data_IF_196222060713
#
_entry.id   IF_196222060713
#
_cell.length_a   1.000
_cell.length_b   1.000
_cell.length_c   1.000
_cell.angle_alpha   90.00
_cell.angle_beta   90.00
_cell.angle_gamma   90.00
#
_symmetry.space_group_name_H-M   'P 1'
#
loop_
_entity.id
_entity.type
_entity.pdbx_description
1 polymer ?
#
# COMPACT_ATOMS: atom_id res chain seq x y z
N UNK A 1 26.14 -23.21 -0.39
CA UNK A 1 26.02 -23.38 -1.75
C UNK A 1 27.42 -22.78 -2.46
N UNK A 2 27.41 -21.75 -2.34
CA UNK A 2 28.29 -20.56 -2.65
C UNK A 2 29.94 -21.45 -3.01
N UNK A 3 30.68 -22.56 -2.27
CA UNK A 3 31.49 -23.17 -2.28
C UNK A 3 31.63 -23.93 -3.48
N UNK A 4 30.61 -24.69 -3.63
CA UNK A 4 30.81 -26.14 -4.19
C UNK A 4 30.18 -25.71 -5.82
N UNK A 5 29.89 -24.59 -5.84
CA UNK A 5 29.34 -24.03 -7.30
C UNK A 5 30.33 -23.22 -7.57
N UNK A 6 31.86 -22.66 -7.25
CA UNK A 6 33.03 -22.53 -7.58
C UNK A 6 33.91 -23.44 -8.06
N UNK A 7 33.64 -24.33 -6.96
CA UNK A 7 34.58 -25.70 -7.55
C UNK A 7 34.50 -26.38 -8.90
N UNK A 8 33.15 -26.54 -9.35
CA UNK A 8 32.64 -27.01 -10.15
C UNK A 8 32.58 -25.67 -11.56
N UNK A 9 33.21 -24.76 -11.80
CA UNK A 9 33.31 -23.57 -12.44
C UNK A 9 35.10 -23.32 -12.43
N UNK A 10 35.62 -23.66 -11.80
CA UNK A 10 36.92 -24.24 -11.97
C UNK A 10 37.45 -25.60 -12.62
N UNK A 11 36.36 -26.33 -12.86
CA UNK A 11 36.88 -27.41 -13.18
C UNK A 11 36.61 -27.69 -14.69
N UNK A 12 35.37 -26.99 -14.78
CA UNK A 12 34.79 -26.46 -16.02
C UNK A 12 36.10 -26.12 -16.90
N UNK A 13 36.12 -24.65 -16.59
CA UNK A 13 37.31 -23.89 -16.99
C UNK A 13 38.93 -24.69 -17.25
N UNK A 14 39.24 -25.06 -16.43
CA UNK A 14 40.33 -26.67 -16.53
C UNK A 14 40.14 -26.95 -17.97
N UNK A 15 38.98 -27.93 -18.10
CA UNK A 15 38.39 -28.60 -19.14
C UNK A 15 38.86 -28.18 -20.67
N UNK A 16 37.99 -26.56 -20.77
CA UNK A 16 38.60 -25.93 -22.09
C UNK A 16 39.59 -25.57 -22.52
N UNK A 17 40.74 -25.63 -21.80
CA UNK A 17 41.99 -24.68 -21.87
C UNK A 17 43.56 -26.06 -22.61
N UNK A 18 43.23 -27.30 -22.01
CA UNK A 18 43.84 -28.33 -22.46
C UNK A 18 43.72 -28.98 -23.97
N UNK A 19 43.76 -28.45 -24.79
CA UNK A 19 43.35 -28.97 -25.90
C UNK A 19 44.66 -29.35 -26.39
N UNK A 20 45.80 -28.89 -25.98
CA UNK A 20 47.17 -29.14 -26.48
C UNK A 20 48.05 -30.26 -25.98
N UNK A 21 48.60 -31.44 -26.28
CA UNK A 21 49.70 -32.23 -25.65
C UNK A 21 49.71 -32.41 -24.44
N UNK A 22 48.52 -33.42 -23.71
CA UNK A 22 48.97 -34.26 -22.54
C UNK A 22 50.36 -35.02 -22.65
N UNK A 23 51.13 -35.29 -22.29
CA UNK A 23 52.34 -36.58 -22.29
C UNK A 23 50.87 -37.69 -21.74
N UNK A 24 52.01 -39.05 -22.20
CA UNK A 24 50.78 -40.37 -21.48
C UNK A 24 50.99 -40.35 -20.15
N UNK A 25 52.34 -39.68 -19.44
CA UNK A 25 52.18 -39.82 -17.89
C UNK A 25 51.11 -38.74 -16.88
N UNK A 26 50.83 -37.81 -18.44
CA UNK A 26 49.33 -36.69 -17.35
C UNK A 26 48.27 -37.55 -17.49
N UNK A 27 47.95 -38.21 -19.02
CA UNK A 27 46.51 -39.08 -19.11
C UNK A 27 46.99 -39.95 -18.08
N UNK A 28 47.94 -41.16 -17.36
CA UNK A 28 47.43 -41.98 -16.70
C UNK A 28 47.64 -41.73 -15.24
N UNK A 29 47.13 -40.37 -15.11
CA UNK A 29 47.85 -39.48 -13.55
C UNK A 29 46.22 -38.86 -13.75
N UNK A 30 45.46 -38.27 -14.69
CA UNK A 30 44.20 -37.87 -14.88
C UNK A 30 43.24 -39.62 -14.80
N UNK A 31 43.49 -40.45 -15.19
CA UNK A 31 42.55 -41.65 -15.10
C UNK A 31 42.50 -41.80 -13.75
N UNK A 32 43.84 -41.77 -13.06
CA UNK A 32 43.81 -42.52 -11.75
C UNK A 32 43.23 -41.45 -10.83
N UNK A 33 43.04 -40.09 -11.23
CA UNK A 33 42.67 -39.43 -10.10
C UNK A 33 40.76 -39.71 -10.51
N UNK A 34 40.65 -39.94 -11.73
CA UNK A 34 38.93 -39.58 -12.12
C UNK A 34 38.26 -40.88 -11.97
N UNK A 35 38.98 -42.10 -11.61
CA UNK A 35 38.95 -43.44 -11.46
C UNK A 35 38.70 -43.78 -9.07
N UNK A 36 39.82 -42.61 -8.76
CA UNK A 36 39.96 -42.39 -7.33
C UNK A 36 38.42 -41.37 -7.17
N UNK A 37 38.02 -40.48 -7.37
CA UNK A 37 36.80 -39.73 -7.77
C UNK A 37 35.94 -40.67 -7.68
N UNK A 38 35.42 -41.53 -8.71
CA UNK A 38 34.18 -41.74 -8.67
C UNK A 38 34.03 -42.72 -7.64
N UNK A 39 35.21 -43.61 -7.03
CA UNK A 39 35.31 -44.85 -6.11
C UNK A 39 34.69 -44.23 -4.46
N UNK A 40 35.37 -42.80 -4.65
CA UNK A 40 34.48 -41.77 -3.15
C UNK A 40 33.50 -41.85 -3.68
N UNK A 41 32.45 -41.13 -5.11
CA UNK A 41 31.08 -40.93 -5.08
C UNK A 41 30.36 -41.79 -4.71
N UNK A 42 30.87 -42.81 -5.18
CA UNK A 42 30.01 -44.56 -5.07
C UNK A 42 29.64 -44.59 -3.49
N UNK A 43 30.87 -44.50 -2.48
CA UNK A 43 30.63 -44.47 -1.11
C UNK A 43 29.73 -43.59 -0.54
N UNK A 44 29.86 -42.63 -1.14
CA UNK A 44 28.97 -41.60 -0.55
C UNK A 44 27.46 -41.54 -1.73
N UNK A 45 26.87 -42.29 -2.62
CA UNK A 45 26.28 -42.99 -2.39
C UNK A 45 25.41 -43.74 -1.80
N UNK A 46 26.55 -44.62 -1.23
CA UNK A 46 26.24 -46.05 -0.56
C UNK A 46 25.63 -45.42 0.71
N UNK A 47 26.43 -44.54 1.51
CA UNK A 47 26.72 -43.99 2.53
C UNK A 47 25.17 -43.30 2.59
N UNK A 48 24.26 -42.51 2.10
CA UNK A 48 23.45 -41.66 1.53
C UNK A 48 22.21 -42.62 1.50
N UNK A 49 22.28 -43.60 0.36
CA UNK A 49 21.07 -45.07 0.27
C UNK A 49 20.71 -45.23 1.92
N UNK A 50 22.22 -45.51 2.46
CA UNK A 50 22.07 -46.47 4.19
C UNK A 50 21.20 -45.60 4.64
N UNK A 51 21.41 -44.09 4.89
CA UNK A 51 20.87 -43.32 5.92
C UNK A 51 19.38 -43.01 5.12
N UNK A 52 19.13 -42.98 3.83
CA UNK A 52 17.55 -43.16 3.66
C UNK A 52 16.78 -44.15 3.52
N UNK A 53 17.22 -45.70 4.12
CA UNK A 53 16.81 -46.93 4.29
C UNK A 53 16.42 -46.81 6.03
N UNK A 54 17.33 -46.09 6.92
CA UNK A 54 16.46 -46.35 8.23
C UNK A 54 15.47 -45.98 8.78
N UNK A 55 14.70 -47.00 9.29
CA UNK A 55 13.70 -46.49 10.00
C UNK A 55 13.40 -45.51 10.31
N UNK A 56 13.84 -44.18 11.04
CA UNK A 56 13.68 -43.21 11.33
C UNK A 56 13.30 -42.18 10.40
N UNK A 57 14.65 -42.37 9.00
CA UNK A 57 13.88 -41.75 7.95
C UNK A 57 12.77 -41.70 7.34
N UNK A 58 12.46 -43.32 7.09
CA UNK A 58 11.01 -43.78 6.61
C UNK A 58 10.41 -43.33 7.51
N UNK A 59 10.49 -43.18 8.82
CA UNK A 59 9.17 -42.18 9.77
C UNK A 59 9.19 -41.23 9.71
N UNK A 60 10.19 -40.41 9.44
CA UNK A 60 10.31 -38.62 9.42
C UNK A 60 9.24 -38.40 7.55
N UNK A 61 9.96 -39.47 6.58
CA UNK A 61 9.13 -39.06 5.31
C UNK A 61 7.62 -39.08 5.31
N UNK A 62 6.95 -40.25 6.30
CA UNK A 62 5.38 -40.22 6.65
C UNK A 62 5.16 -39.50 7.41
N UNK A 63 5.60 -38.39 8.29
CA UNK A 63 5.18 -37.55 8.87
C UNK A 63 5.06 -36.14 8.18
N UNK A 64 6.16 -35.85 6.92
CA UNK A 64 6.36 -35.32 6.17
C UNK A 64 5.45 -35.33 5.26
N UNK A 65 4.72 -36.77 4.97
CA UNK A 65 3.42 -36.88 3.63
C UNK A 65 2.26 -36.69 4.23
N UNK A 66 2.76 -36.91 5.72
CA UNK A 66 1.15 -36.71 6.20
C UNK A 66 0.90 -34.97 6.77
N UNK A 67 1.71 -34.25 7.13
CA UNK A 67 1.86 -32.62 7.02
C UNK A 67 1.56 -31.96 5.72
N UNK A 68 2.18 -32.51 4.38
CA UNK A 68 1.79 -32.23 3.11
C UNK A 68 0.12 -32.08 2.90
N UNK A 69 -0.35 -33.04 3.74
CA UNK A 69 -2.05 -34.19 3.28
C UNK A 69 -2.85 -32.96 4.03
N UNK A 70 -2.60 -33.12 5.27
CA UNK A 70 -2.95 -31.93 6.58
C UNK A 70 -3.53 -30.16 5.84
N UNK A 71 -2.14 -29.87 4.99
CA UNK A 71 -1.69 -28.62 4.48
C UNK A 71 -2.76 -28.49 3.36
N UNK A 72 -2.79 -29.16 2.02
CA UNK A 72 -3.70 -29.33 1.10
C UNK A 72 -5.52 -29.60 1.48
N UNK A 73 -5.22 -30.49 3.10
CA UNK A 73 -6.93 -29.87 3.36
C UNK A 73 -6.80 -28.95 3.91
N UNK A 74 -6.33 -28.17 4.68
CA UNK A 74 -6.65 -26.79 4.90
C UNK A 74 -6.59 -25.29 3.58
N UNK A 75 -5.90 -25.54 2.69
CA UNK A 75 -6.23 -25.08 1.37
C UNK A 75 -7.35 -24.83 1.33
N UNK A 76 -7.86 -26.26 0.80
CA UNK A 76 -9.17 -27.12 0.14
C UNK A 76 -10.61 -25.73 0.94
N UNK A 77 -10.23 -25.91 2.64
CA UNK A 77 -11.06 -25.13 3.73
C UNK A 77 -11.17 -23.45 3.29
N UNK A 78 -10.32 -23.15 3.29
CA UNK A 78 -10.07 -22.26 3.02
C UNK A 78 -10.10 -21.62 1.71
N UNK A 79 -9.92 -22.10 0.61
CA UNK A 79 -10.97 -21.55 -0.68
C UNK A 79 -12.75 -22.13 -0.44
N UNK A 80 -13.19 -22.61 -0.08
CA UNK A 80 -14.54 -23.01 0.00
C UNK A 80 -14.85 -21.96 0.73
N UNK A 81 -14.26 -21.77 1.99
CA UNK A 81 -14.64 -20.63 2.70
C UNK A 81 -14.55 -18.92 1.90
N UNK A 82 -13.51 -18.59 1.35
CA UNK A 82 -13.38 -17.44 0.34
C UNK A 82 -14.87 -17.50 -0.33
N UNK A 83 -15.36 -18.76 -0.63
CA UNK A 83 -16.07 -18.63 -1.68
C UNK A 83 -17.64 -18.65 -1.44
N UNK A 84 -17.87 -18.54 0.20
CA UNK A 84 -19.01 -18.65 0.89
C UNK A 84 -18.76 -16.89 0.86
N UNK A 85 -17.55 -16.19 1.63
CA UNK A 85 -17.39 -15.25 1.47
C UNK A 85 -18.05 -14.03 0.04
N UNK A 86 -17.54 -14.64 -0.97
CA UNK A 86 -17.90 -13.96 -1.86
C UNK A 86 -19.23 -13.81 -2.51
N UNK A 87 -19.81 -14.99 -2.15
CA UNK A 87 -21.24 -15.26 -1.90
C UNK A 87 -22.11 -14.34 -1.31
N UNK A 88 -22.08 -14.50 -0.24
CA UNK A 88 -22.20 -13.28 1.05
C UNK A 88 -22.04 -12.00 0.63
N UNK A 89 -20.65 -11.33 0.15
CA UNK A 89 -20.63 -10.32 -0.58
C UNK A 89 -21.13 -9.78 -1.74
N UNK A 90 -21.45 -10.91 -2.49
CA UNK A 90 -22.43 -10.77 -3.84
C UNK A 90 -23.85 -10.37 -3.28
N UNK A 91 -24.97 -10.87 -2.33
CA UNK A 91 -25.91 -10.49 -1.87
C UNK A 91 -25.54 -8.84 -1.25
N UNK A 92 -24.65 -8.82 -0.27
CA UNK A 92 -24.64 -7.35 0.14
C UNK A 92 -24.09 -6.11 -1.00
N UNK A 93 -23.30 -6.53 -1.87
CA UNK A 93 -23.47 -5.51 -3.13
C UNK A 93 -24.95 -4.93 -4.12
N UNK A 94 -25.93 -5.42 -3.56
CA UNK A 94 -27.16 -5.13 -4.42
C UNK A 94 -27.48 -4.11 -3.52
N UNK A 95 -27.44 -4.05 -2.28
CA UNK A 95 -27.81 -2.81 -1.46
C UNK A 95 -27.48 -1.86 -0.58
N UNK A 96 -26.83 -1.20 -1.62
CA UNK A 96 -27.06 0.30 -0.79
C UNK A 96 -25.69 1.12 -1.57
N UNK A 97 -25.89 1.64 -2.94
CA UNK A 97 -25.04 3.03 -3.94
C UNK A 97 -26.39 4.20 -2.90
N UNK A 98 -26.10 4.64 -1.69
CA UNK A 98 -26.88 5.81 -1.18
C UNK A 98 -26.42 6.72 -2.74
N UNK A 99 -27.29 7.68 -3.04
CA UNK A 99 -26.66 8.56 -3.98
C UNK A 99 -26.09 9.56 -3.13
N UNK A 100 -24.88 10.15 -3.93
CA UNK A 100 -24.36 11.53 -3.08
C UNK A 100 -25.29 12.93 -2.19
N UNK A 101 -25.02 13.01 -1.15
CA UNK A 101 -26.45 13.91 -0.71
C UNK A 101 -25.32 15.40 -1.48
N UNK A 102 -26.36 16.19 -1.87
CA UNK A 102 -26.38 17.63 -2.08
C UNK A 102 -25.64 18.56 -1.45
N UNK A 103 -26.06 17.33 0.01
CA UNK A 103 -25.33 18.85 1.09
C UNK A 103 -24.29 17.67 1.98
N UNK A 104 -23.43 18.76 2.95
CA UNK A 104 -22.23 17.58 3.53
C UNK A 104 -23.62 17.18 4.98
N UNK A 105 -22.98 16.22 5.25
CA UNK A 105 -24.35 15.42 5.93
C UNK A 105 -23.60 14.02 6.47
N UNK A 106 -23.85 13.82 7.70
CA UNK A 106 -23.37 12.73 8.49
C UNK A 106 -24.76 12.00 8.79
N UNK A 107 -24.92 10.79 7.74
CA UNK A 107 -26.27 10.30 8.41
C UNK A 107 -25.79 9.16 9.86
N UNK A 108 -26.65 9.23 10.27
CA UNK A 108 -27.12 8.45 11.73
C UNK A 108 -26.25 8.91 12.72
N UNK A 109 -25.83 10.69 12.89
CA UNK A 109 -25.01 11.24 13.87
C UNK A 109 -25.54 11.29 14.74
N UNK A 110 -25.02 10.30 16.26
CA UNK A 110 -24.93 10.22 17.47
C UNK A 110 -24.76 11.34 18.51
N UNK A 111 -24.26 12.41 18.46
CA UNK A 111 -24.47 13.38 19.06
C UNK A 111 -25.18 14.65 18.81
N UNK A 112 -25.70 14.75 18.38
CA UNK A 112 -27.17 15.90 18.20
C UNK A 112 -27.68 15.97 19.87
N UNK A 113 -27.44 16.05 21.18
CA UNK A 113 -27.53 16.47 21.89
C UNK A 113 -26.23 17.58 22.08
N UNK A 114 -25.17 17.67 22.11
CA UNK A 114 -23.88 17.90 21.79
C UNK A 114 -23.36 19.44 21.27
N UNK A 115 -22.90 20.34 21.46
CA UNK A 115 -22.51 21.32 20.45
C UNK A 115 -21.03 19.95 19.88
N UNK A 116 -20.70 20.21 19.00
CA UNK A 116 -19.72 19.82 18.20
C UNK A 116 -19.25 20.14 16.82
N UNK A 117 -17.74 20.61 16.98
CA UNK A 117 -17.08 21.31 16.05
C UNK A 117 -16.36 20.33 15.10
N UNK A 118 -16.59 21.19 14.00
CA UNK A 118 -15.59 19.93 12.41
C UNK A 118 -14.23 20.90 12.63
N UNK A 119 -13.17 20.42 12.79
CA UNK A 119 -12.09 20.47 13.39
C UNK A 119 -10.89 19.94 12.45
N UNK A 120 -9.91 20.20 12.17
CA UNK A 120 -8.40 20.04 11.65
C UNK A 120 -6.95 20.50 12.25
N UNK A 121 -6.19 19.35 12.25
CA UNK A 121 -4.65 19.85 13.28
C UNK A 121 -3.67 19.63 12.00
N UNK A 122 -3.68 20.37 11.05
CA UNK A 122 -2.41 20.84 10.07
C UNK A 122 -1.10 21.37 11.21
N UNK A 123 -0.89 21.40 12.11
CA UNK A 123 -0.13 22.01 12.92
C UNK A 123 0.24 20.68 13.78
N UNK A 124 -0.59 19.83 14.43
CA UNK A 124 -0.79 18.35 14.96
C UNK A 124 -1.78 18.71 16.30
N UNK A 125 -2.19 17.90 17.11
CA UNK A 125 -3.19 17.73 17.92
C UNK A 125 -3.13 19.16 19.00
N UNK A 126 -1.83 19.77 19.33
CA UNK A 126 -1.60 20.77 20.27
C UNK A 126 -2.41 22.08 19.69
N UNK A 127 -2.38 22.20 18.48
CA UNK A 127 -2.94 23.50 17.63
C UNK A 127 -4.09 23.35 16.35
N UNK A 128 -5.28 22.88 17.30
CA UNK A 128 -6.28 22.40 16.53
C UNK A 128 -6.61 23.14 15.53
N UNK A 129 -7.41 23.63 14.66
CA UNK A 129 -8.50 24.42 13.61
C UNK A 129 -9.48 24.07 13.43
N UNK A 130 -10.58 25.02 14.02
CA UNK A 130 -11.91 24.72 13.80
C UNK A 130 -12.41 25.58 12.40
N UNK A 131 -13.04 24.74 11.45
CA UNK A 131 -13.04 25.05 10.24
C UNK A 131 -14.81 24.73 9.57
N UNK A 132 -15.35 24.41 10.83
CA UNK A 132 -16.70 24.15 10.85
C UNK A 132 -17.71 23.77 12.08
N UNK A 133 -19.02 23.52 12.11
CA UNK A 133 -19.90 23.38 13.57
C UNK A 133 -20.51 21.93 12.52
N UNK A 134 -21.14 21.36 13.80
CA UNK A 134 -21.79 19.96 13.23
C UNK A 134 -23.66 20.25 13.76
N UNK A 135 -24.50 20.30 13.40
CA UNK A 135 -26.20 20.63 13.64
C UNK A 135 -26.25 19.27 14.49
N UNK A 136 -27.10 19.44 14.76
CA UNK A 136 -28.00 18.40 15.62
C UNK A 136 -28.38 17.02 14.57
N UNK A 137 -28.57 17.82 13.55
CA UNK A 137 -29.21 16.37 12.92
C UNK A 137 -27.83 16.07 12.02
N UNK A 138 -26.94 16.15 12.15
CA UNK A 138 -25.60 15.96 11.36
C UNK A 138 -25.08 16.46 10.23
N UNK A 139 -25.51 17.56 10.09
CA UNK A 139 -25.32 18.60 8.49
C UNK A 139 -24.18 19.66 9.10
N UNK A 140 -23.23 19.43 8.30
CA UNK A 140 -21.53 20.06 8.31
C UNK A 140 -21.85 21.37 7.87
N UNK A 141 -21.62 22.19 8.87
CA UNK A 141 -21.55 24.07 8.69
C UNK A 141 -20.26 24.34 8.53
N UNK A 142 -19.43 24.21 7.35
CA UNK A 142 -18.21 24.29 7.09
C UNK A 142 -18.13 25.76 7.28
N UNK A 143 -16.94 26.33 7.73
CA UNK A 143 -16.85 27.66 8.31
C UNK A 143 -15.11 27.65 8.34
N UNK A 144 -14.50 27.71 6.70
CA UNK A 144 -13.19 27.80 6.73
C UNK A 144 -12.23 28.85 7.31
N UNK A 145 -11.79 29.10 8.13
CA UNK A 145 -10.82 30.44 8.16
C UNK A 145 -9.17 30.45 6.96
N UNK A 146 -9.92 31.92 6.68
CA UNK A 146 -9.38 32.48 5.38
C UNK A 146 -7.83 32.04 5.72
N UNK A 147 -6.90 32.47 6.55
CA UNK A 147 -5.62 32.60 6.97
C UNK A 147 -5.38 31.66 8.38
N UNK A 148 -4.08 30.59 7.92
CA UNK A 148 -3.57 29.79 9.41
C UNK A 148 -2.89 30.80 10.02
N UNK A 149 -3.31 31.37 11.33
CA UNK A 149 -1.95 31.51 12.74
C UNK A 149 -0.94 31.14 12.38
N UNK A 150 0.39 31.86 12.76
CA UNK A 150 1.69 30.60 13.39
C UNK A 150 2.13 29.99 12.61
N UNK A 151 2.50 30.40 10.97
CA UNK A 151 2.58 29.42 10.01
C UNK A 151 4.19 29.58 10.47
N UNK A 152 4.83 30.27 11.19
CA UNK A 152 6.07 30.37 11.10
C UNK A 152 7.09 29.60 10.92
N UNK A 153 8.06 29.13 10.27
CA UNK A 153 9.51 28.96 10.52
C UNK A 153 9.63 27.25 9.88
N UNK A 154 8.66 26.31 10.15
CA UNK A 154 8.95 25.11 10.01
C UNK A 154 7.41 24.87 8.75
N UNK A 155 7.05 25.49 7.40
CA UNK A 155 6.41 25.35 6.90
C UNK A 155 6.51 24.30 6.03
N UNK A 156 5.44 23.30 5.71
CA UNK A 156 5.75 22.59 4.17
C UNK A 156 5.43 23.17 3.44
N UNK A 157 6.05 22.66 2.16
CA UNK A 157 6.11 23.06 0.54
C UNK A 157 4.67 22.78 0.39
N UNK A 158 3.89 22.89 -0.79
CA UNK A 158 3.19 22.21 -1.34
C UNK A 158 3.61 20.83 -2.39
N UNK A 159 4.88 21.28 -2.88
CA UNK A 159 5.73 19.92 -3.01
C UNK A 159 5.40 18.87 -2.41
N UNK A 160 5.72 19.15 -0.70
CA UNK A 160 6.09 18.06 -0.13
C UNK A 160 4.80 17.16 0.37
N UNK A 161 3.75 17.78 0.25
CA UNK A 161 2.38 17.64 0.26
C UNK A 161 1.63 16.63 -1.42
N UNK A 162 2.22 17.04 -2.47
CA UNK A 162 2.29 16.11 -3.57
C UNK A 162 3.24 15.31 -3.92
N UNK A 163 4.33 15.42 -3.62
CA UNK A 163 5.39 14.73 -4.27
C UNK A 163 5.59 13.75 -3.03
N UNK A 164 5.00 13.48 -2.14
CA UNK A 164 5.45 12.59 -0.89
C UNK A 164 4.89 11.06 -2.15
N UNK A 165 4.12 11.03 -2.39
CA UNK A 165 3.26 9.94 -3.75
C UNK A 165 4.41 9.90 -4.84
N UNK A 166 5.48 10.53 -5.22
CA UNK A 166 6.20 10.08 -6.30
C UNK A 166 7.65 10.08 -5.95
N UNK A 167 8.13 8.86 -7.26
CA UNK A 167 9.78 8.82 -7.12
C UNK A 167 10.83 9.97 -7.62
N UNK A 168 11.45 9.87 -6.55
CA UNK A 168 12.69 11.20 -6.52
C UNK A 168 13.02 11.51 -7.82
N UNK A 169 12.91 11.56 -8.64
CA UNK A 169 13.63 11.52 -9.93
C UNK A 169 13.53 13.07 -10.60
N UNK A 170 12.60 13.65 -10.33
CA UNK A 170 12.70 15.19 -10.32
C UNK A 170 11.94 16.05 -9.04
N UNK A 171 12.25 17.26 -9.13
CA UNK A 171 11.41 18.37 -7.95
C UNK A 171 10.07 18.58 -9.04
N UNK A 172 9.27 17.83 -8.69
CA UNK A 172 7.46 18.27 -9.03
C UNK A 172 7.16 19.17 -9.08
N UNK A 173 7.62 20.20 -8.42
CA UNK A 173 7.18 21.80 -8.46
C UNK A 173 8.90 22.16 -8.40
N UNK A 174 8.72 23.58 -9.38
CA UNK A 174 9.89 24.13 -9.20
C UNK A 174 10.16 25.19 -7.88
N UNK A 175 11.04 25.60 -7.33
CA UNK A 175 11.57 26.08 -6.09
C UNK A 175 10.67 27.31 -6.07
N UNK A 176 10.57 28.39 -7.16
CA UNK A 176 9.63 29.30 -7.27
C UNK A 176 8.32 29.43 -7.17
N UNK A 177 7.89 28.50 -7.50
CA UNK A 177 6.57 27.74 -7.67
C UNK A 177 5.82 27.39 -6.08
N UNK A 178 6.89 26.63 -5.67
CA UNK A 178 6.51 26.39 -4.46
C UNK A 178 6.07 26.88 -3.00
N UNK A 179 4.71 27.06 -3.16
CA UNK A 179 4.15 28.05 -1.66
C UNK A 179 4.00 26.67 -0.68
N UNK A 180 3.55 27.89 0.25
CA UNK A 180 3.67 27.13 1.44
C UNK A 180 2.20 26.83 1.94
N UNK A 181 2.60 25.41 1.86
CA UNK A 181 0.89 25.05 2.34
C UNK A 181 0.99 23.62 3.78
N UNK A 182 -0.31 23.28 3.71
CA UNK A 182 -0.22 22.17 4.61
C UNK A 182 -1.39 21.33 4.47
N UNK A 183 -1.30 19.83 4.37
CA UNK A 183 -2.10 18.83 4.52
C UNK A 183 -3.36 19.11 6.27
N UNK A 184 -4.59 19.21 6.24
CA UNK A 184 -4.84 19.31 7.24
C UNK A 184 -5.04 18.39 7.96
N UNK A 185 -4.41 17.13 7.75
CA UNK A 185 -4.79 15.71 8.49
C UNK A 185 -6.44 15.24 8.31
N UNK A 186 -6.82 14.33 9.12
CA UNK A 186 -7.89 14.19 9.11
C UNK A 186 -8.98 15.42 9.61
N UNK A 187 -10.06 15.26 9.34
CA UNK A 187 -11.63 15.86 9.52
C UNK A 187 -11.69 15.56 10.78
N UNK A 188 -12.06 16.06 11.88
CA UNK A 188 -12.59 15.31 13.41
C UNK A 188 -13.02 16.56 14.09
N UNK A 189 -14.30 15.45 14.94
CA UNK A 189 -15.39 15.73 15.84
C UNK A 189 -14.69 16.47 17.27
N UNK A 190 -14.85 17.43 17.55
CA UNK A 190 -14.92 17.54 18.84
C UNK A 190 -15.83 18.33 19.71
N UNK A 191 -15.87 17.93 20.82
CA UNK A 191 -16.92 19.01 21.49
C UNK A 191 -16.99 20.10 22.17
N UNK A 192 -17.25 21.48 22.67
CA UNK A 192 -16.95 22.47 23.11
C UNK A 192 -16.48 22.45 24.04
N UNK A 193 -15.87 21.22 25.07
CA UNK A 193 -14.96 20.61 25.85
C UNK A 193 -13.88 20.21 25.68
N UNK A 194 -13.54 20.34 24.35
CA UNK A 194 -12.06 20.05 24.25
C UNK A 194 -11.89 18.73 23.75
N UNK A 195 -12.95 18.00 23.79
CA UNK A 195 -13.00 15.91 23.69
C UNK A 195 -13.36 15.75 21.77
N UNK A 196 -12.07 14.97 21.79
CA UNK A 196 -12.33 14.60 20.07
C UNK A 196 -13.33 13.20 20.49
N UNK A 197 -14.41 13.11 19.93
CA UNK A 197 -15.39 12.43 19.30
C UNK A 197 -15.45 11.36 17.90
N UNK A 198 -14.52 11.64 17.30
CA UNK A 198 -15.08 11.17 16.17
C UNK A 198 -13.80 11.96 14.61
N UNK A 199 -14.04 11.38 13.66
CA UNK A 199 -13.22 11.91 12.46
C UNK A 199 -14.67 11.24 11.16
N UNK A 200 -14.27 12.48 10.32
CA UNK A 200 -14.92 12.28 9.19
C UNK A 200 -14.47 12.29 7.96
N UNK A 201 -14.51 10.83 7.39
CA UNK A 201 -14.42 10.54 6.16
C UNK A 201 -15.13 11.30 4.93
N UNK A 202 -14.71 12.18 3.73
CA UNK A 202 -15.51 12.06 2.69
C UNK A 202 -15.02 11.31 1.43
N UNK A 203 -15.94 10.50 0.82
CA UNK A 203 -15.99 9.27 -0.14
C UNK A 203 -16.73 9.20 -0.93
N UNK A 204 -16.39 8.83 -2.24
CA UNK A 204 -17.61 8.36 -3.27
C UNK A 204 -18.31 7.04 -2.36
N UNK A 205 -17.78 6.28 -2.33
CA UNK A 205 -18.32 5.17 -1.23
C UNK A 205 -17.14 4.37 -0.39
N UNK A 206 -18.07 3.92 1.02
CA UNK A 206 -18.25 3.62 2.22
C UNK A 206 -16.77 2.68 2.34
N UNK A 207 -17.17 1.94 1.39
CA UNK A 207 -15.94 1.00 1.36
C UNK A 207 -14.53 1.27 1.23
N UNK A 208 -14.59 2.14 0.86
CA UNK A 208 -13.19 3.05 0.88
C UNK A 208 -12.21 2.92 1.57
N UNK A 209 -12.89 3.23 3.26
CA UNK A 209 -12.73 3.88 4.33
C UNK A 209 -11.46 2.98 4.88
N UNK A 210 -12.01 1.75 4.87
CA UNK A 210 -11.08 0.63 5.71
C UNK A 210 -9.53 0.81 4.87
N UNK A 211 -9.57 1.02 3.32
CA UNK A 211 -8.32 1.06 2.18
C UNK A 211 -7.91 2.30 2.91
N UNK A 212 -7.90 3.62 3.47
CA UNK A 212 -7.71 4.92 2.96
C UNK A 212 -7.05 5.01 4.83
N UNK A 213 -7.52 4.13 5.36
CA UNK A 213 -7.12 4.29 7.24
C UNK A 213 -5.73 3.21 6.95
N UNK A 214 -5.83 2.07 6.02
CA UNK A 214 -4.87 0.94 5.96
C UNK A 214 -4.82 1.10 4.66
N UNK A 215 -3.89 1.27 3.74
CA UNK A 215 -3.81 0.85 2.81
C UNK A 215 -2.53 -0.01 2.43
N UNK A 216 -1.83 -0.43 3.08
CA UNK A 216 -0.78 -1.61 2.79
C UNK A 216 -1.41 -2.82 3.32
N UNK A 217 -2.70 -2.91 4.09
CA UNK A 217 -3.18 -3.88 4.65
C UNK A 217 -4.64 -4.86 4.24
N UNK A 218 -4.88 -3.67 2.92
CA UNK A 218 -6.75 -4.08 3.02
C UNK A 218 -6.36 -3.50 1.14
N UNK A 219 -7.53 -4.27 0.54
CA UNK A 219 -7.57 -4.13 -0.69
C UNK A 219 -8.59 -2.71 -1.12
N UNK A 220 -7.69 -2.02 -2.12
CA UNK A 220 -8.68 -0.91 -2.57
C UNK A 220 -10.00 -1.22 -3.36
N UNK A 221 -11.20 -0.25 -3.24
CA UNK A 221 -12.15 -0.40 -4.52
C UNK A 221 -11.94 0.95 -5.62
N UNK A 222 -12.72 0.70 -6.17
CA UNK A 222 -12.69 1.85 -7.24
C UNK A 222 -13.82 3.23 -6.52
N UNK A 223 -13.03 4.37 -6.84
CA UNK A 223 -14.47 5.74 -6.43
C UNK A 223 -13.47 6.65 -6.24
N UNK A 224 -13.57 7.28 -5.02
CA UNK A 224 -13.33 8.93 -4.88
C UNK A 224 -13.11 8.99 -3.43
N UNK A 225 -11.68 9.50 -2.52
CA UNK A 225 -11.78 9.82 -1.49
C UNK A 225 -10.87 11.17 -1.67
N UNK A 226 -11.76 12.18 -0.62
CA UNK A 226 -11.13 13.80 -0.50
C UNK A 226 -10.22 14.09 0.36
N UNK A 227 -9.26 15.04 0.03
CA UNK A 227 -8.45 15.06 0.95
C UNK A 227 -8.67 16.86 1.28
N UNK A 228 -8.21 17.15 2.18
CA UNK A 228 -8.46 18.79 2.91
C UNK A 228 -6.96 19.42 2.73
N UNK A 229 -6.78 20.68 2.21
CA UNK A 229 -5.22 20.90 1.94
C UNK A 229 -5.83 22.49 2.50
N UNK A 230 -4.40 23.42 3.02
CA UNK A 230 -4.49 24.89 2.86
C UNK A 230 -3.38 25.20 2.45
N UNK A 231 -3.40 26.16 1.56
CA UNK A 231 -2.36 26.71 0.60
C UNK A 231 -2.56 28.36 0.92
N UNK A 232 -0.83 29.11 1.11
CA UNK A 232 -0.77 29.96 1.57
C UNK A 232 -1.03 31.29 -0.04
N UNK A 233 -1.45 30.60 -1.19
CA UNK A 233 -1.45 31.43 -2.19
C UNK A 233 -1.91 30.77 -3.55
N UNK A 234 -2.44 31.28 -4.29
CA UNK A 234 -3.10 30.63 -5.33
C UNK A 234 -2.30 29.39 -6.09
N UNK A 235 -2.63 28.31 -6.65
CA UNK A 235 -1.51 27.20 -7.01
C UNK A 235 -2.35 26.34 -8.71
N UNK A 236 -1.59 26.33 -9.46
CA UNK A 236 -1.70 25.67 -10.36
C UNK A 236 -1.15 24.40 -11.04
N UNK A 237 -1.56 23.27 -10.98
CA UNK A 237 -0.44 22.09 -11.31
C UNK A 237 -0.76 20.90 -12.32
N UNK A 238 -0.20 21.19 -13.10
CA UNK A 238 -1.28 19.86 -14.13
C UNK A 238 0.14 19.11 -14.90
N UNK A 239 0.02 18.09 -14.32
CA UNK A 239 0.98 17.40 -14.79
C UNK A 239 0.80 15.54 -14.37
N UNK A 240 1.48 14.72 -14.12
CA UNK A 240 1.56 13.65 -13.47
C UNK A 240 3.35 13.04 -12.95
N UNK A 241 2.89 12.45 -12.35
CA UNK A 241 3.99 11.34 -11.60
C UNK A 241 4.21 10.16 -11.56
N UNK A 242 4.94 9.02 -11.67
CA UNK A 242 4.80 8.18 -10.99
C UNK A 242 5.76 7.53 -9.70
N UNK A 243 5.18 6.26 -8.88
CA UNK A 243 5.80 6.47 -8.13
C UNK A 243 6.01 4.37 -8.67
N UNK A 244 7.34 4.10 -7.88
CA UNK A 244 7.81 2.81 -8.13
C UNK A 244 7.66 1.69 -6.41
N UNK A 245 6.56 0.75 -7.08
CA UNK A 245 6.30 -0.23 -5.92
C UNK A 245 7.13 -1.27 -6.07
N UNK A 246 8.33 -1.90 -5.64
CA UNK A 246 9.06 -2.87 -5.26
C UNK A 246 8.19 -4.13 -4.78
N UNK A 247 8.16 -4.88 -5.79
CA UNK A 247 7.23 -6.19 -5.15
C UNK A 247 8.27 -7.82 -5.66
N UNK A 248 8.39 -8.63 -4.45
CA UNK A 248 8.82 -9.89 -5.00
C UNK A 248 8.95 -10.24 -6.13
N UNK A 249 7.83 -10.55 -7.23
CA UNK A 249 7.56 -10.40 -8.61
C UNK A 249 8.20 -9.42 -9.90
N UNK A 250 8.75 -8.76 -9.30
CA UNK A 250 9.00 -7.48 -9.99
C UNK A 250 8.43 -5.82 -9.55
N UNK A 251 8.84 -5.31 -10.46
CA UNK A 251 8.51 -3.59 -9.85
C UNK A 251 6.90 -3.62 -10.21
N UNK A 252 6.36 -2.81 -9.82
CA UNK A 252 5.04 -2.35 -10.29
C UNK A 252 4.92 -0.31 -10.62
N UNK A 253 4.32 0.28 -11.23
CA UNK A 253 4.36 1.79 -11.21
C UNK A 253 2.69 1.73 -10.96
N UNK A 254 2.85 3.07 -10.19
CA UNK A 254 1.77 3.55 -9.53
C UNK A 254 1.81 4.94 -10.61
N UNK A 255 0.89 5.78 -11.17
CA UNK A 255 0.78 6.80 -11.78
C UNK A 255 -0.12 7.36 -10.98
N UNK A 256 0.32 8.73 -10.86
CA UNK A 256 -0.72 9.91 -10.24
C UNK A 256 -0.88 10.71 -11.72
N UNK A 257 -2.17 11.53 -11.55
CA UNK A 257 -2.03 12.50 -12.71
C UNK A 257 -2.65 13.78 -12.06
N UNK A 258 -2.17 14.46 -11.99
CA UNK A 258 -2.11 16.13 -11.96
C UNK A 258 -2.94 16.55 -12.38
N UNK A 259 -4.03 17.78 -11.91
CA UNK A 259 -4.94 18.65 -12.32
C UNK A 259 -5.58 19.42 -11.19
N UNK A 260 -4.56 20.15 -10.93
CA UNK A 260 -4.92 21.24 -9.58
C UNK A 260 -5.09 22.54 -10.14
N UNK A 261 -6.01 23.37 -9.65
CA UNK A 261 -6.32 24.84 -9.65
C UNK A 261 -6.64 24.88 -8.29
N UNK A 262 -5.70 25.47 -6.75
CA UNK A 262 -6.24 25.60 -5.70
C UNK A 262 -6.31 27.30 -5.37
N UNK A 263 -6.86 27.47 -4.77
CA UNK A 263 -7.06 28.88 -4.56
C UNK A 263 -6.44 29.08 -2.83
N UNK A 264 -5.65 30.56 -2.30
CA UNK A 264 -5.51 30.68 -1.54
C UNK A 264 -6.76 30.54 -0.35
N UNK A 265 -5.94 29.66 0.75
CA UNK A 265 -6.88 28.99 1.74
C UNK A 265 -7.26 27.42 1.43
N UNK A 266 -8.59 27.07 2.30
CA UNK A 266 -8.45 25.29 2.17
C UNK A 266 -9.33 25.23 0.95
N UNK A 267 -8.52 24.11 0.60
CA UNK A 267 -9.63 23.42 -0.88
C UNK A 267 -9.32 21.98 -0.19
N UNK A 268 -10.53 21.33 -1.05
CA UNK A 268 -10.73 19.84 -1.31
C UNK A 268 -9.69 19.72 -2.12
N UNK A 269 -9.36 18.79 -2.36
CA UNK A 269 -8.76 17.29 -3.63
C UNK A 269 -9.45 16.48 -3.50
N UNK A 270 -9.83 15.75 -4.50
CA UNK A 270 -10.01 14.78 -5.20
C UNK A 270 -9.33 13.74 -5.53
N UNK A 271 -8.93 12.70 -5.18
CA UNK A 271 -8.10 11.31 -5.14
C UNK A 271 -9.55 10.25 -5.54
N UNK A 272 -8.86 10.52 -7.44
CA UNK A 272 -10.03 9.10 -7.93
C UNK A 272 -9.06 7.91 -8.28
N UNK A 273 -9.52 6.60 -7.60
CA UNK A 273 -9.01 5.57 -8.30
C UNK A 273 -9.64 4.94 -9.18
N UNK A 274 -9.03 4.99 -10.63
CA UNK A 274 -9.44 4.75 -11.49
C UNK A 274 -8.84 3.57 -12.22
N UNK A 275 -8.20 3.31 -11.75
CA UNK A 275 -7.20 1.85 -11.55
C UNK A 275 -6.43 0.53 -10.30
N UNK A 276 -6.70 -0.38 -10.73
CA UNK A 276 -6.33 -1.14 -9.17
C UNK A 276 -5.19 -2.07 -9.78
N UNK A 277 -4.23 -2.05 -9.32
CA UNK A 277 -3.13 -3.53 -9.35
C UNK A 277 -3.63 -4.50 -8.94
N UNK A 278 -4.30 -5.78 -9.23
CA UNK A 278 -4.25 -6.88 -8.28
C UNK A 278 -2.94 -7.32 -8.41
N UNK A 279 -2.49 -7.79 -6.71
CA UNK A 279 -1.92 -8.74 -6.16
C UNK A 279 -2.45 -9.88 -6.40
N UNK A 280 -1.17 -10.69 -6.84
CA UNK A 280 -1.46 -12.00 -6.42
C UNK A 280 -0.30 -13.02 -5.85
N UNK A 281 -0.24 -11.98 -5.21
CA UNK A 281 1.04 -12.73 -3.60
C UNK A 281 -0.10 -12.72 -2.38
N UNK A 282 0.30 -13.55 -2.04
CA UNK A 282 -0.24 -13.89 -0.68
C UNK A 282 0.08 -12.96 0.26
N UNK A 283 -0.88 -12.40 1.16
CA UNK A 283 -0.38 -11.31 2.29
C UNK A 283 0.31 -9.94 1.81
N UNK A 284 0.12 -9.82 1.01
CA UNK A 284 0.20 -7.96 -0.52
C UNK A 284 -1.35 -7.43 -0.74
N UNK A 285 -1.79 -7.09 -0.17
CA UNK A 285 -2.78 -6.59 -0.91
C UNK A 285 -2.47 -5.58 -2.30
N UNK A 286 -3.77 -5.51 -2.77
CA UNK A 286 -3.97 -4.78 -3.67
C UNK A 286 -3.80 -3.55 -4.19
N UNK A 287 -3.30 -2.50 -4.94
CA UNK A 287 -2.85 -1.57 -5.04
C UNK A 287 -3.70 -0.68 -5.88
N UNK A 288 -3.59 0.88 -5.85
CA UNK A 288 -4.19 1.59 -6.84
C UNK A 288 -2.45 1.96 -8.03
N UNK A 289 -3.00 1.48 -8.95
CA UNK A 289 -1.81 1.64 -10.07
C UNK A 289 -2.31 3.23 -10.87
N UNK A 290 -3.47 3.66 -11.25
CA UNK A 290 -3.92 4.90 -11.42
C UNK A 290 -4.76 5.39 -10.73
N UNK A 291 -4.50 6.80 -10.44
CA UNK A 291 -4.71 7.81 -9.74
C UNK A 291 -4.97 9.02 -10.31
N UNK A 292 -6.11 9.82 -10.34
CA UNK A 292 -6.62 11.31 -11.21
C UNK A 292 -6.69 11.97 -9.60
N UNK A 293 -5.76 13.12 -9.96
CA UNK A 293 -5.94 13.85 -8.28
C UNK A 293 -6.54 15.47 -9.15
N UNK A 294 -7.26 15.82 -8.34
CA UNK A 294 -7.93 17.36 -8.90
C UNK A 294 -8.77 17.90 -7.89
N UNK A 295 -8.49 19.29 -8.18
CA UNK A 295 -9.11 19.92 -7.52
C UNK A 295 -10.72 20.62 -7.44
N UNK A 296 -11.77 20.39 -6.25
CA UNK A 296 -12.69 20.34 -6.51
C UNK A 296 -13.42 21.88 -6.41
N UNK A 297 -14.17 22.08 -6.70
CA UNK A 297 -15.27 23.52 -6.76
C UNK A 297 -15.63 23.41 -4.90
N UNK A 298 -15.22 23.90 -4.31
CA UNK A 298 -16.41 24.24 -2.94
C UNK A 298 -16.33 22.84 -2.28
N UNK A 299 -17.46 22.84 -1.67
CA UNK A 299 -17.58 21.39 -1.03
C UNK A 299 -17.72 20.32 -1.66
N UNK A 300 -17.20 19.04 -1.47
CA UNK A 300 -17.95 18.11 -2.68
C UNK A 300 -18.59 17.44 -2.54
N UNK A 301 -19.36 17.02 -3.39
CA UNK A 301 -20.80 16.04 -3.45
C UNK A 301 -20.29 14.82 -3.24
N UNK A 302 -19.74 14.30 -2.13
CA UNK A 302 -20.02 13.13 -1.65
C UNK A 302 -20.44 12.68 -0.59
N UNK A 303 -19.94 11.34 -0.36
CA UNK A 303 -20.49 10.62 0.90
C UNK A 303 -19.44 10.97 2.06
N UNK A 304 -20.39 11.75 2.96
CA UNK A 304 -19.69 12.19 4.33
C UNK A 304 -20.11 10.85 5.78
N UNK A 305 -18.67 10.19 5.85
CA UNK A 305 -19.05 9.09 6.78
C UNK A 305 -18.47 9.61 7.97
N UNK A 306 -19.27 9.42 9.21
CA UNK A 306 -18.61 9.39 10.57
C UNK A 306 -18.12 8.23 11.08
N UNK A 307 -16.92 8.15 11.96
CA UNK A 307 -16.69 7.38 12.63
C UNK A 307 -16.26 7.69 14.24
N UNK A 308 -16.45 7.10 15.02
CA UNK A 308 -16.95 7.90 16.66
C UNK A 308 -16.19 6.69 17.54
N UNK A 309 -15.99 7.22 18.66
CA UNK A 309 -15.49 7.29 19.49
C UNK A 309 -15.64 7.01 20.97
#
# INVERSE_FOLDING_TARGET
MKKNLKIIVILLLVTSYVGFSQTPEQQKMIEQALEKANKEIEKAKKMQDSIMNTPEYKELEKEVQRIINDLAEYEKKAKKEEENIKEEENIKVKKKVKPASSEPKIENYPFGSLNVNVTVIPMGMSTPVKIGTMSKSGDINFDFPKVLENTSIESSKIQDAISSQCDKDGAIVEEKDDILSRESGIISLWTDKDRFVGTIYAVSDEDLIAWVDDPFYINPVLGSFFKLIYVASDFQYNTHCTQTRMLDTGNAQITYQYNLNLKAGFNFIEYKIEHIYKSNINGVASFPDKVSVTSVSGIPKCQWIGRYF
#
